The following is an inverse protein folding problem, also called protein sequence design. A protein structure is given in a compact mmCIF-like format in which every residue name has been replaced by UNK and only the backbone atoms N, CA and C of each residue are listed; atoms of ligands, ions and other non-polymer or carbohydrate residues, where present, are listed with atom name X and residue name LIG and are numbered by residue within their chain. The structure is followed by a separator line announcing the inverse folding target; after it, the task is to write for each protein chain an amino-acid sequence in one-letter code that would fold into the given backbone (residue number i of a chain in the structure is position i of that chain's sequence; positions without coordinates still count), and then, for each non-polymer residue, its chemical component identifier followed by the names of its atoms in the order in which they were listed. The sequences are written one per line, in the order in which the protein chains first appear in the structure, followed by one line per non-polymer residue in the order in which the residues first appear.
data_IF_592677394964
#
_entry.id   IF_592677394964
#
_cell.length_a   1.000
_cell.length_b   1.000
_cell.length_c   1.000
_cell.angle_alpha   90.00
_cell.angle_beta   90.00
_cell.angle_gamma   90.00
#
_symmetry.space_group_name_H-M   'P 1'
#
loop_
_entity.id
_entity.type
_entity.pdbx_description
1 polymer ?
#
# COMPACT_ATOMS: atom_id res chain seq x y z
N UNK A 1 32.02 -26.44 -4.04
CA UNK A 1 30.62 -26.22 -3.29
C UNK A 1 30.33 -24.98 -2.15
N UNK A 2 30.51 -24.00 -2.85
CA UNK A 2 30.44 -22.25 -1.64
C UNK A 2 29.96 -21.31 -2.03
N UNK A 3 29.01 -21.98 -2.93
CA UNK A 3 28.44 -20.75 -3.71
C UNK A 3 26.76 -20.55 -3.61
N UNK A 4 26.45 -21.44 -2.49
CA UNK A 4 25.00 -21.62 -2.11
C UNK A 4 24.54 -20.75 -0.88
N UNK A 5 25.47 -20.24 0.19
CA UNK A 5 25.15 -19.28 1.37
C UNK A 5 25.26 -18.03 0.95
N UNK A 6 25.17 -17.10 0.22
CA UNK A 6 25.35 -15.88 -0.12
C UNK A 6 24.22 -15.09 -0.54
N UNK A 7 22.70 -15.65 -0.92
CA UNK A 7 21.95 -15.60 -1.55
C UNK A 7 20.86 -14.77 -0.52
N UNK A 8 20.83 -14.97 0.69
CA UNK A 8 19.60 -14.59 1.26
C UNK A 8 20.35 -13.23 2.13
N UNK A 9 20.93 -12.80 2.60
CA UNK A 9 21.33 -11.05 2.86
C UNK A 9 21.08 -10.01 1.92
N UNK A 10 21.37 -10.56 0.21
CA UNK A 10 21.24 -9.22 -0.63
C UNK A 10 19.93 -9.41 -0.84
N UNK A 11 19.06 -9.79 -0.79
CA UNK A 11 17.66 -10.12 -1.49
C UNK A 11 17.27 -9.76 0.14
N UNK A 12 17.44 -9.28 1.19
CA UNK A 12 16.95 -8.88 2.68
C UNK A 12 17.08 -7.37 2.13
N UNK A 13 18.35 -7.14 2.31
CA UNK A 13 18.69 -5.83 1.17
C UNK A 13 18.05 -4.75 0.42
N UNK A 14 18.13 -5.78 -0.80
CA UNK A 14 17.44 -4.90 -1.62
C UNK A 14 15.83 -4.96 -1.39
N UNK A 15 15.26 -6.13 -0.50
CA UNK A 15 13.99 -6.06 -0.11
C UNK A 15 13.54 -4.31 0.92
N UNK A 16 14.60 -4.24 1.74
CA UNK A 16 14.54 -3.51 3.03
C UNK A 16 15.00 -2.06 1.73
N UNK A 17 15.30 -1.96 0.70
CA UNK A 17 16.10 -0.72 0.16
C UNK A 17 14.75 -0.49 -0.78
N UNK A 18 14.07 -1.42 -1.49
CA UNK A 18 12.70 -1.57 -2.05
C UNK A 18 11.68 -0.95 -1.51
N UNK A 19 11.16 -1.49 0.20
CA UNK A 19 10.86 -1.04 0.86
C UNK A 19 10.84 0.56 1.56
N UNK A 20 12.06 1.09 1.34
CA UNK A 20 12.20 2.54 1.80
C UNK A 20 12.03 3.28 0.66
N UNK A 21 11.75 2.88 -0.85
CA UNK A 21 11.64 3.81 -1.49
C UNK A 21 10.52 4.23 -2.28
N UNK A 22 9.41 2.82 -1.44
CA UNK A 22 7.84 2.98 -1.82
C UNK A 22 6.97 3.93 -1.05
N UNK A 23 7.51 4.91 -0.47
CA UNK A 23 6.61 5.61 0.30
C UNK A 23 5.45 6.06 -0.17
N UNK A 24 4.18 6.42 -0.14
CA UNK A 24 3.56 7.14 -0.82
C UNK A 24 3.84 8.35 -0.75
N UNK A 25 3.82 9.12 -2.06
CA UNK A 25 3.94 10.27 -2.14
C UNK A 25 3.26 10.77 -2.28
N UNK A 26 2.56 11.85 -1.46
CA UNK A 26 1.45 12.95 -2.08
C UNK A 26 1.92 13.67 -2.66
N UNK A 27 1.51 14.30 -4.21
CA UNK A 27 2.01 15.28 -4.68
C UNK A 27 1.99 16.66 -3.98
N UNK A 28 2.99 17.78 -3.99
CA UNK A 28 2.77 18.63 -3.03
C UNK A 28 1.78 19.42 -3.69
N UNK A 29 1.54 19.41 -5.35
CA UNK A 29 0.71 20.05 -6.27
C UNK A 29 -1.10 19.75 -5.62
N UNK A 30 -1.40 18.53 -5.21
CA UNK A 30 -2.54 18.06 -4.10
C UNK A 30 -2.83 18.48 -3.27
N UNK A 31 -1.47 18.70 -2.37
CA UNK A 31 -1.75 19.24 -1.12
C UNK A 31 -2.24 20.85 -0.88
N UNK A 32 -1.17 21.82 -1.97
CA UNK A 32 -1.58 22.82 -1.87
C UNK A 32 -2.89 23.47 -3.17
N UNK A 33 -3.27 22.59 -4.14
CA UNK A 33 -4.67 23.00 -4.40
C UNK A 33 -5.74 22.73 -3.65
N UNK A 34 -5.68 21.78 -3.16
CA UNK A 34 -6.70 21.37 -2.04
C UNK A 34 -7.30 21.95 -0.88
N UNK A 35 -5.88 22.34 -0.08
CA UNK A 35 -5.51 23.89 0.56
C UNK A 35 -6.51 24.87 0.06
N UNK A 36 -6.21 25.27 -0.97
CA UNK A 36 -6.27 26.70 -1.45
C UNK A 36 -8.19 26.38 -1.80
N UNK A 37 -8.85 25.30 -2.50
CA UNK A 37 -9.66 25.27 -2.91
C UNK A 37 -10.77 25.38 -1.44
N UNK A 38 -10.64 24.17 -0.86
CA UNK A 38 -10.83 24.85 0.62
C UNK A 38 -11.13 25.69 1.12
N UNK A 39 -9.72 26.61 1.29
CA UNK A 39 -9.66 28.27 1.45
C UNK A 39 -11.09 28.85 1.08
N UNK A 40 -10.75 28.93 -0.58
CA UNK A 40 -12.00 29.39 -1.00
C UNK A 40 -13.47 28.94 -0.89
N UNK A 41 -13.61 27.85 -0.84
CA UNK A 41 -15.25 27.57 -0.34
C UNK A 41 -15.50 27.62 1.01
N UNK A 42 -14.58 28.34 1.98
CA UNK A 42 -15.13 28.31 3.42
C UNK A 42 -15.60 29.83 2.85
N UNK A 43 -15.55 30.77 1.74
CA UNK A 43 -16.07 32.04 2.02
C UNK A 43 -16.87 31.84 1.42
N UNK A 44 -17.68 31.49 0.52
CA UNK A 44 -19.09 31.24 0.00
C UNK A 44 -20.19 31.51 0.84
N UNK A 45 -20.72 31.27 1.90
CA UNK A 45 -21.19 31.76 3.21
C UNK A 45 -21.42 33.03 3.31
N UNK A 46 -20.43 33.92 3.05
CA UNK A 46 -20.21 34.86 3.22
C UNK A 46 -20.15 35.97 2.19
N UNK A 47 -20.21 35.39 1.13
CA UNK A 47 -20.75 35.90 -0.24
C UNK A 47 -22.16 36.00 -0.31
N UNK A 48 -23.24 35.02 0.31
CA UNK A 48 -24.58 35.10 0.29
C UNK A 48 -25.12 35.82 1.56
N UNK A 49 -24.23 36.46 2.59
CA UNK A 49 -24.74 37.16 3.36
C UNK A 49 -25.63 39.09 3.09
N UNK A 50 -26.16 39.56 3.52
CA UNK A 50 -26.63 40.70 3.25
C UNK A 50 -25.58 41.40 3.54
N UNK A 51 -24.44 41.78 4.01
CA UNK A 51 -23.25 42.66 3.80
C UNK A 51 -22.64 41.87 4.11
N UNK A 52 -21.79 42.05 2.26
CA UNK A 52 -20.52 41.13 2.07
C UNK A 52 -20.21 42.16 1.85
N UNK A 53 -18.78 41.91 3.02
CA UNK A 53 -17.52 42.52 3.02
C UNK A 53 -16.14 41.88 2.69
N UNK A 54 -15.67 42.23 1.40
CA UNK A 54 -14.71 41.19 0.83
C UNK A 54 -13.60 41.44 1.59
N UNK A 55 -13.21 42.31 2.65
CA UNK A 55 -11.99 41.82 3.29
C UNK A 55 -12.02 40.92 4.48
N UNK A 56 -13.19 40.64 4.69
CA UNK A 56 -13.91 39.59 5.83
C UNK A 56 -13.46 37.93 5.03
N UNK A 57 -14.62 37.92 3.70
CA UNK A 57 -14.00 37.06 3.31
C UNK A 57 -12.30 36.28 2.84
N UNK A 58 -11.92 37.53 1.98
CA UNK A 58 -10.13 37.14 1.85
C UNK A 58 -9.43 36.72 2.89
N UNK A 59 -10.05 37.35 4.45
CA UNK A 59 -9.17 36.95 5.42
C UNK A 59 -9.42 35.90 6.19
N UNK A 60 -10.68 34.88 5.73
CA UNK A 60 -11.21 33.86 5.65
C UNK A 60 -10.98 32.95 4.84
N UNK A 61 -10.89 33.18 4.10
CA UNK A 61 -10.41 31.82 3.00
C UNK A 61 -8.56 31.67 2.87
N UNK A 62 -8.09 33.24 3.37
CA UNK A 62 -5.98 32.66 3.39
C UNK A 62 -6.21 31.98 4.70
N UNK A 63 -6.75 32.20 6.18
CA UNK A 63 -6.97 31.72 7.04
C UNK A 63 -7.29 29.78 7.17
N UNK A 64 -8.20 29.79 6.69
CA UNK A 64 -8.70 28.20 6.48
C UNK A 64 -8.31 27.23 5.17
N UNK A 65 -7.26 28.29 4.46
CA UNK A 65 -5.72 27.79 3.61
C UNK A 65 -4.68 27.40 4.28
N UNK A 66 -4.73 28.11 5.29
CA UNK A 66 -3.30 28.02 5.98
C UNK A 66 -3.49 27.18 6.86
N UNK A 67 -4.66 26.83 7.79
CA UNK A 67 -5.11 26.16 8.21
C UNK A 67 -5.26 24.47 8.29
N UNK A 68 -5.50 24.63 6.64
CA UNK A 68 -5.28 23.27 5.91
C UNK A 68 -4.02 22.41 5.16
N UNK A 69 -3.45 23.52 4.85
CA UNK A 69 -2.13 23.27 4.84
C UNK A 69 -1.11 22.28 5.95
N UNK A 70 -1.37 23.58 6.93
CA UNK A 70 -1.12 22.91 8.43
C UNK A 70 -1.21 21.63 8.84
N UNK A 71 -2.56 21.39 8.53
CA UNK A 71 -3.33 19.82 8.82
C UNK A 71 -2.77 18.73 7.94
N UNK A 72 -2.39 19.16 6.85
CA UNK A 72 -1.71 18.46 6.01
C UNK A 72 -0.48 17.90 6.10
N UNK A 73 0.09 18.84 6.31
CA UNK A 73 1.64 18.35 6.86
C UNK A 73 2.47 17.54 8.17
N UNK A 74 1.15 18.07 8.60
CA UNK A 74 1.29 17.85 9.93
C UNK A 74 0.99 16.27 9.87
N UNK A 75 -0.34 15.52 9.47
CA UNK A 75 -0.82 14.59 9.84
C UNK A 75 -0.13 13.70 8.48
N UNK A 76 0.74 14.09 7.55
CA UNK A 76 1.77 13.13 6.70
C UNK A 76 3.12 13.71 7.43
N UNK A 77 3.08 13.81 8.18
CA UNK A 77 4.42 13.72 9.29
C UNK A 77 4.34 12.77 10.14
N UNK A 78 2.99 12.87 10.96
CA UNK A 78 2.94 12.24 12.16
C UNK A 78 2.51 10.28 11.43
N UNK A 79 1.96 10.28 10.31
CA UNK A 79 1.81 9.34 10.02
C UNK A 79 2.93 8.67 9.71
N UNK A 80 3.78 9.53 9.04
CA UNK A 80 5.41 8.85 8.51
C UNK A 80 6.27 8.56 9.69
N UNK A 81 5.97 8.97 10.73
CA UNK A 81 6.97 8.52 11.98
C UNK A 81 6.74 6.89 12.86
N UNK A 82 6.41 6.40 12.08
CA UNK A 82 6.51 4.99 12.49
C UNK A 82 6.69 3.82 11.58
N UNK A 83 7.74 3.00 11.94
CA UNK A 83 8.28 2.22 11.13
C UNK A 83 7.09 1.33 10.63
N UNK A 84 7.31 0.42 9.88
CA UNK A 84 6.21 -0.65 8.80
C UNK A 84 5.77 -1.88 9.84
N UNK A 85 6.97 -2.35 10.68
CA UNK A 85 6.92 -3.42 11.68
C UNK A 85 5.80 -3.18 12.75
N UNK A 86 5.34 -2.05 12.89
CA UNK A 86 4.27 -2.06 14.17
C UNK A 86 2.63 -2.28 13.41
N UNK A 87 2.46 -1.78 12.30
CA UNK A 87 1.13 -1.75 11.59
C UNK A 87 -0.13 -3.01 11.92
N UNK A 88 -0.68 -3.27 12.96
CA UNK A 88 -2.04 -3.51 13.25
C UNK A 88 -3.16 -2.57 12.47
N UNK A 89 -3.97 -3.03 11.48
CA UNK A 89 -4.88 -2.63 10.45
C UNK A 89 -5.71 -2.04 11.32
N UNK A 90 -5.93 -1.27 12.34
CA UNK A 90 -6.40 -0.59 13.25
C UNK A 90 -6.15 1.20 12.99
N UNK A 91 -7.37 1.79 13.03
CA UNK A 91 -7.07 3.29 13.43
C UNK A 91 -6.23 3.95 14.61
N UNK A 92 -5.06 4.51 14.39
CA UNK A 92 -4.35 4.85 15.88
C UNK A 92 -5.02 5.68 16.20
N UNK A 93 -5.79 5.52 17.63
CA UNK A 93 -6.26 6.36 18.40
C UNK A 93 -5.63 7.57 18.76
N UNK A 94 -4.41 7.13 19.39
CA UNK A 94 -3.23 8.13 20.09
C UNK A 94 -2.85 8.64 18.32
N UNK A 95 -2.66 8.72 17.38
CA UNK A 95 -2.37 9.56 16.30
C UNK A 95 -3.49 10.57 15.71
N UNK A 96 -5.10 10.00 15.90
CA UNK A 96 -6.12 10.61 15.36
C UNK A 96 -6.17 12.02 17.15
N UNK A 97 -6.14 11.36 18.18
CA UNK A 97 -5.52 12.31 19.32
C UNK A 97 -5.01 13.27 18.96
N UNK A 98 -3.96 13.23 18.74
CA UNK A 98 -2.56 14.09 18.20
C UNK A 98 -2.98 14.93 17.25
N UNK A 99 -3.73 14.56 16.47
CA UNK A 99 -3.75 15.30 15.04
C UNK A 99 -5.00 16.70 15.67
N UNK A 100 -6.15 15.61 16.27
CA UNK A 100 -7.12 16.90 16.70
C UNK A 100 -6.36 18.05 17.89
N UNK A 101 -5.62 17.49 18.58
CA UNK A 101 -5.35 18.11 19.37
C UNK A 101 -4.38 19.08 18.95
N UNK A 102 -3.45 19.17 18.24
CA UNK A 102 -2.85 19.93 17.17
C UNK A 102 -3.68 20.52 16.43
N UNK A 103 -4.79 20.37 15.52
CA UNK A 103 -5.68 21.09 14.94
C UNK A 103 -6.55 21.98 15.65
N UNK A 104 -6.45 22.11 17.07
CA UNK A 104 -7.57 23.11 18.12
C UNK A 104 -6.62 23.90 18.35
N UNK A 105 -5.35 23.35 18.44
CA UNK A 105 -4.29 24.30 18.72
C UNK A 105 -4.16 25.12 17.75
N UNK A 106 -3.89 25.64 16.34
CA UNK A 106 -3.82 25.95 15.62
C UNK A 106 -4.99 26.48 14.95
N UNK A 107 -6.28 25.83 15.41
CA UNK A 107 -7.20 26.69 15.09
C UNK A 107 -7.65 27.76 15.85
N UNK A 108 -7.23 27.74 17.39
CA UNK A 108 -7.23 28.52 18.17
C UNK A 108 -6.45 29.79 18.07
N UNK A 109 -5.16 29.40 17.52
CA UNK A 109 -4.36 30.54 17.28
C UNK A 109 -5.16 31.58 15.89
N UNK A 110 -5.14 30.46 15.07
CA UNK A 110 -5.80 31.44 13.77
C UNK A 110 -6.82 32.72 14.72
N UNK A 111 -7.90 31.65 15.13
CA UNK A 111 -8.89 32.55 14.98
C UNK A 111 -8.83 33.52 16.10
N UNK A 112 -7.87 33.55 16.80
CA UNK A 112 -6.87 34.79 17.57
C UNK A 112 -6.04 35.72 16.89
N UNK A 113 -5.63 35.15 15.56
CA UNK A 113 -5.18 36.33 14.30
C UNK A 113 -6.56 37.11 14.05
N UNK A 114 -7.94 36.02 13.55
CA UNK A 114 -8.39 36.47 12.62
C UNK A 114 -9.23 37.65 13.42
N UNK A 115 -9.23 37.74 14.75
CA UNK A 115 -9.89 38.76 15.53
C UNK A 115 -9.06 39.83 16.09
N UNK A 116 -7.28 39.86 15.63
CA UNK A 116 -6.77 41.27 15.92
C UNK A 116 -6.87 42.26 14.28
N UNK A 117 -7.73 41.14 12.99
CA UNK A 117 -7.11 41.74 11.89
C UNK A 117 -8.33 42.44 12.12
N UNK A 118 -9.70 41.57 12.77
CA UNK A 118 -11.28 41.85 11.76
C UNK A 118 -12.25 42.77 13.55
N UNK A 119 -11.11 43.69 13.63
CA UNK A 119 -11.36 43.96 15.63
C UNK A 119 -12.93 43.93 15.79
N UNK A 120 -13.99 43.61 15.05
CA UNK A 120 -15.36 43.74 15.62
C UNK A 120 -16.05 42.42 15.22
N UNK A 121 -15.11 41.00 15.50
CA UNK A 121 -15.63 39.76 15.43
C UNK A 121 -15.83 39.76 17.15
N UNK A 122 -16.92 39.93 18.21
CA UNK A 122 -17.11 39.12 19.46
C UNK A 122 -16.65 37.99 19.53
N UNK A 123 -15.83 37.43 20.83
CA UNK A 123 -16.15 35.94 21.11
C UNK A 123 -17.44 35.56 21.79
N UNK A 124 -18.05 34.93 20.72
CA UNK A 124 -19.41 34.05 21.47
C UNK A 124 -19.60 33.40 20.45
N UNK A 125 -21.20 32.88 20.33
CA UNK A 125 -21.61 31.52 19.02
C UNK A 125 -20.82 31.53 17.66
N UNK A 126 -20.61 32.32 17.21
CA UNK A 126 -19.54 32.67 15.64
C UNK A 126 -18.12 32.32 16.05
N UNK A 127 -17.62 32.25 16.99
CA UNK A 127 -16.26 31.66 17.28
C UNK A 127 -16.57 30.05 17.10
N UNK A 128 -17.09 29.40 17.87
CA UNK A 128 -17.83 28.09 17.96
C UNK A 128 -18.04 27.57 16.94
N UNK A 129 -18.36 27.90 16.21
CA UNK A 129 -18.77 27.32 14.61
C UNK A 129 -17.33 27.08 13.65
N UNK A 130 -16.90 28.66 14.07
CA UNK A 130 -15.18 27.99 13.81
C UNK A 130 -14.48 27.12 13.81
N UNK A 131 -14.76 27.28 15.06
CA UNK A 131 -13.79 25.76 15.86
C UNK A 131 -14.42 24.44 15.51
N UNK A 132 -15.87 24.46 15.06
CA UNK A 132 -16.08 23.19 15.03
C UNK A 132 -16.14 22.91 13.73
N UNK A 133 -16.23 23.74 12.71
CA UNK A 133 -15.89 23.69 11.53
C UNK A 133 -14.31 23.27 11.25
N UNK A 134 -13.39 23.74 12.07
CA UNK A 134 -12.11 23.41 11.81
C UNK A 134 -11.82 22.01 12.08
N UNK A 135 -12.85 21.46 13.49
CA UNK A 135 -12.45 20.55 13.67
C UNK A 135 -12.82 19.36 12.69
N UNK A 136 -13.86 19.41 12.56
CA UNK A 136 -14.53 18.92 11.24
C UNK A 136 -13.33 18.25 9.73
N UNK A 137 -12.96 19.29 9.47
CA UNK A 137 -11.68 19.29 8.21
C UNK A 137 -10.84 18.97 8.21
N UNK A 138 -10.22 18.75 9.73
CA UNK A 138 -8.74 17.80 10.27
C UNK A 138 -9.41 16.31 10.30
N UNK A 139 -10.81 16.59 10.96
CA UNK A 139 -11.43 15.06 10.79
C UNK A 139 -11.36 14.02 9.21
N UNK A 140 -11.91 15.21 8.59
CA UNK A 140 -11.83 14.86 6.97
C UNK A 140 -10.59 14.31 6.39
N UNK A 141 -9.48 15.44 6.99
CA UNK A 141 -8.65 15.30 6.33
C UNK A 141 -7.53 14.05 6.67
N UNK A 142 -7.67 13.82 8.21
CA UNK A 142 -7.14 12.63 8.20
C UNK A 142 -7.84 11.42 8.09
N UNK A 143 -8.77 11.15 8.17
CA UNK A 143 -9.58 10.30 7.55
C UNK A 143 -9.33 9.72 6.13
N UNK A 144 -8.92 11.05 5.21
CA UNK A 144 -8.58 10.47 3.84
C UNK A 144 -7.38 9.94 3.89
N UNK A 145 -6.66 10.81 4.34
CA UNK A 145 -5.20 10.49 4.65
C UNK A 145 -5.07 9.25 5.37
N UNK A 146 -5.28 8.66 5.86
CA UNK A 146 -5.44 7.19 6.53
C UNK A 146 -6.20 6.54 5.30
N UNK A 147 -7.07 6.71 4.93
CA UNK A 147 -7.45 5.69 3.72
C UNK A 147 -6.69 5.57 2.58
N UNK A 148 -6.01 6.56 1.72
CA UNK A 148 -5.08 6.47 1.03
C UNK A 148 -4.02 5.90 1.19
N UNK A 149 -3.34 5.96 2.54
CA UNK A 149 -2.41 5.02 3.25
C UNK A 149 -2.72 3.53 3.44
N UNK A 150 -3.74 3.13 3.83
CA UNK A 150 -4.43 1.58 3.58
C UNK A 150 -4.66 1.33 2.18
N UNK A 151 -5.23 2.03 1.09
CA UNK A 151 -5.21 1.53 -0.14
C UNK A 151 -3.75 1.04 -0.22
N UNK A 152 -3.02 2.28 -0.05
CA UNK A 152 -1.67 1.84 -0.89
C UNK A 152 -1.04 0.54 -0.15
N UNK A 153 -0.80 0.59 0.75
CA UNK A 153 -0.55 -0.77 1.91
C UNK A 153 -1.42 -2.37 1.56
N UNK A 154 -2.59 -2.01 1.03
CA UNK A 154 -3.24 -2.86 0.97
C UNK A 154 -2.95 -3.43 -0.60
N UNK A 155 -2.98 -2.69 -1.79
CA UNK A 155 -2.36 -2.78 -2.96
C UNK A 155 -0.75 -3.82 -3.11
N UNK A 156 -0.11 -3.13 -1.91
CA UNK A 156 1.25 -3.62 -1.69
C UNK A 156 1.72 -4.94 -1.57
N UNK A 157 0.70 -5.14 -0.56
CA UNK A 157 0.32 -6.71 -0.17
C UNK A 157 -0.35 -8.13 -1.10
N UNK A 158 -1.57 -7.39 -1.82
CA UNK A 158 -1.63 -7.71 -3.10
C UNK A 158 -1.01 -8.18 -3.73
N UNK A 159 0.36 -7.41 -4.35
CA UNK A 159 1.31 -7.33 -5.16
C UNK A 159 2.11 -8.75 -4.65
N UNK A 160 2.61 -8.63 -3.51
CA UNK A 160 3.47 -9.54 -3.04
C UNK A 160 3.07 -11.16 -2.84
N UNK A 161 1.28 -11.43 -2.85
CA UNK A 161 0.41 -12.45 -2.49
C UNK A 161 0.93 -12.96 -3.87
N UNK A 162 0.12 -12.10 -4.80
CA UNK A 162 0.39 -12.33 -6.29
C UNK A 162 1.59 -12.98 -6.70
N UNK A 163 3.13 -12.33 -6.08
CA UNK A 163 4.23 -12.83 -6.48
C UNK A 163 3.96 -14.74 -5.92
N UNK A 164 4.30 -14.51 -4.70
CA UNK A 164 4.21 -15.41 -3.77
C UNK A 164 3.73 -16.65 -4.03
N UNK A 165 2.29 -16.75 -4.81
CA UNK A 165 1.83 -17.19 -5.43
C UNK A 165 2.15 -18.03 -7.08
N UNK A 166 2.75 -17.27 -7.93
CA UNK A 166 3.12 -17.63 -9.18
C UNK A 166 4.52 -18.04 -8.82
N UNK A 167 5.53 -17.47 -7.63
CA UNK A 167 6.89 -18.56 -7.49
C UNK A 167 6.36 -19.71 -6.46
N UNK A 168 5.34 -19.98 -6.34
CA UNK A 168 4.84 -21.45 -5.67
C UNK A 168 4.79 -21.88 -6.69
N UNK A 169 4.00 -21.93 -7.82
CA UNK A 169 3.38 -22.73 -9.00
C UNK A 169 4.34 -22.82 -9.98
N UNK A 170 5.56 -22.10 -10.16
CA UNK A 170 6.49 -22.12 -10.46
C UNK A 170 7.49 -23.34 -10.08
N UNK A 171 7.62 -23.45 -8.58
CA UNK A 171 7.92 -24.12 -8.40
C UNK A 171 7.54 -25.44 -7.75
N UNK A 172 6.48 -25.96 -8.07
CA UNK A 172 5.59 -26.75 -8.37
C UNK A 172 5.59 -27.19 -9.36
N UNK A 173 5.46 -26.57 -10.50
CA UNK A 173 6.15 -26.81 -12.01
C UNK A 173 7.22 -27.52 -11.90
N UNK A 174 8.05 -26.79 -11.15
CA UNK A 174 9.85 -27.57 -11.56
C UNK A 174 10.24 -28.65 -11.08
N UNK A 175 9.53 -28.79 -9.39
CA UNK A 175 9.15 -30.24 -8.99
C UNK A 175 8.66 -31.23 -9.68
N UNK A 176 7.92 -30.76 -10.76
CA UNK A 176 6.36 -31.74 -11.34
C UNK A 176 8.09 -32.16 -12.85
N UNK A 177 8.31 -31.33 -13.45
CA UNK A 177 9.49 -31.61 -14.24
C UNK A 177 10.37 -32.29 -13.98
N UNK A 178 10.78 -32.06 -12.86
CA UNK A 178 12.40 -33.06 -12.11
C UNK A 178 11.67 -34.55 -11.97
N UNK A 179 10.11 -34.78 -11.13
CA UNK A 179 10.00 -36.13 -11.43
C UNK A 179 9.85 -36.92 -12.23
N UNK A 180 9.56 -36.48 -13.72
CA UNK A 180 10.13 -37.51 -14.69
C UNK A 180 11.25 -37.33 -15.32
N UNK A 181 12.19 -38.15 -14.31
CA UNK A 181 13.74 -38.03 -14.64
C UNK A 181 13.83 -38.26 -16.30
N UNK A 182 14.41 -37.33 -16.91
CA UNK A 182 14.23 -37.03 -18.40
C UNK A 182 15.89 -37.60 -18.71
N UNK A 183 16.69 -37.83 -18.41
CA UNK A 183 17.77 -38.80 -18.58
C UNK A 183 17.50 -40.26 -18.38
N UNK A 184 16.42 -40.90 -17.05
CA UNK A 184 16.32 -41.97 -17.72
C UNK A 184 15.57 -42.17 -18.53
N UNK A 185 14.72 -41.22 -19.08
CA UNK A 185 13.45 -41.40 -19.94
C UNK A 185 14.41 -41.59 -21.43
N UNK A 186 15.16 -40.85 -21.55
CA UNK A 186 16.07 -41.20 -22.82
C UNK A 186 17.07 -42.24 -22.64
N UNK A 187 17.49 -42.62 -21.65
CA UNK A 187 18.91 -43.67 -21.52
C UNK A 187 17.97 -45.23 -21.80
N UNK A 188 16.59 -44.86 -21.12
CA UNK A 188 15.64 -46.13 -21.42
C UNK A 188 15.34 -46.12 -23.23
N UNK A 189 14.84 -45.03 -23.93
CA UNK A 189 14.81 -44.72 -25.14
C UNK A 189 15.71 -45.60 -26.23
N UNK A 190 16.84 -44.95 -25.68
CA UNK A 190 18.27 -45.18 -26.30
C UNK A 190 18.52 -46.58 -26.24
N UNK A 191 18.27 -47.61 -24.51
CA UNK A 191 18.31 -49.17 -24.85
C UNK A 191 17.46 -49.65 -25.70
N UNK A 192 16.35 -48.99 -25.59
CA UNK A 192 15.36 -49.75 -26.87
C UNK A 192 15.57 -49.82 -28.05
N UNK A 193 16.12 -48.66 -28.36
CA UNK A 193 16.27 -48.26 -30.23
C UNK A 193 17.27 -48.99 -30.09
N UNK A 194 18.47 -49.55 -29.37
CA UNK A 194 19.49 -50.60 -29.45
C UNK A 194 18.75 -51.87 -29.38
N UNK A 195 17.84 -52.54 -28.83
CA UNK A 195 17.48 -53.64 -29.04
C UNK A 195 16.33 -53.95 -30.06
N UNK A 196 15.71 -53.26 -30.13
CA UNK A 196 15.12 -53.28 -31.77
C UNK A 196 15.84 -52.82 -32.91
N UNK A 197 16.52 -52.33 -33.25
CA UNK A 197 18.22 -52.57 -34.12
C UNK A 197 18.84 -53.81 -34.26
N UNK A 198 19.06 -54.39 -33.18
CA UNK A 198 19.71 -55.80 -33.05
C UNK A 198 18.38 -56.77 -33.26
N UNK A 199 17.78 -56.62 -33.33
CA UNK A 199 15.95 -57.24 -33.33
C UNK A 199 16.10 -58.31 -32.39
N UNK A 200 16.44 -57.98 -30.88
CA UNK A 200 16.45 -58.68 -29.67
C UNK A 200 14.77 -58.85 -29.53
N UNK A 201 14.52 -60.03 -29.48
CA UNK A 201 12.67 -60.55 -28.90
C UNK A 201 12.26 -60.00 -27.41
N UNK A 202 13.16 -59.55 -27.04
CA UNK A 202 13.07 -59.28 -25.53
C UNK A 202 12.55 -57.17 -25.52
N UNK A 203 12.84 -56.79 -26.36
CA UNK A 203 12.19 -55.21 -26.75
C UNK A 203 11.04 -54.90 -26.70
N UNK A 204 9.87 -56.06 -27.00
CA UNK A 204 8.51 -55.61 -26.99
C UNK A 204 8.06 -56.01 -25.34
N UNK A 205 9.04 -56.86 -24.48
CA UNK A 205 8.59 -56.85 -22.64
C UNK A 205 9.77 -55.89 -22.20
N UNK A 206 10.49 -55.07 -22.74
CA UNK A 206 11.02 -53.86 -22.05
C UNK A 206 10.15 -52.63 -22.79
N UNK A 207 9.27 -52.53 -23.21
CA UNK A 207 8.76 -51.82 -23.96
C UNK A 207 7.34 -51.45 -22.73
N UNK A 208 6.75 -52.67 -22.41
CA UNK A 208 5.54 -53.09 -21.93
C UNK A 208 5.98 -52.46 -19.89
N UNK A 209 7.16 -53.13 -19.58
CA UNK A 209 7.52 -52.58 -18.41
C UNK A 209 7.89 -50.72 -18.59
N UNK A 210 8.53 -50.92 -19.52
CA UNK A 210 8.95 -49.34 -18.99
C UNK A 210 7.51 -48.12 -19.42
N UNK A 211 6.44 -48.85 -19.81
CA UNK A 211 5.20 -48.25 -20.18
C UNK A 211 4.32 -48.39 -18.35
N UNK A 212 4.44 -49.23 -17.85
CA UNK A 212 3.93 -49.42 -16.49
C UNK A 212 4.79 -48.93 -15.90
N UNK A 213 6.10 -48.75 -15.64
CA UNK A 213 6.62 -47.66 -14.71
C UNK A 213 6.22 -46.92 -14.92
N UNK A 214 5.65 -46.02 -16.12
CA UNK A 214 5.80 -44.91 -16.24
C UNK A 214 4.03 -44.04 -15.34
N UNK A 215 3.25 -45.51 -15.93
CA UNK A 215 1.82 -45.27 -15.54
C UNK A 215 2.05 -45.57 -13.99
N UNK A 216 2.31 -46.38 -13.19
CA UNK A 216 2.46 -45.99 -11.57
C UNK A 216 3.41 -45.01 -11.25
N UNK A 217 4.18 -44.58 -12.32
CA UNK A 217 5.33 -43.21 -11.24
C UNK A 217 4.07 -42.19 -11.84
N UNK A 218 3.06 -42.09 -12.46
CA UNK A 218 1.80 -40.91 -12.62
C UNK A 218 1.02 -41.38 -12.04
N UNK A 219 -0.20 -42.41 -11.31
CA UNK A 219 -1.13 -42.76 -10.87
C UNK A 219 -0.75 -42.53 -8.95
N UNK A 220 0.57 -43.37 -9.06
CA UNK A 220 0.94 -42.70 -7.40
C UNK A 220 0.81 -41.33 -6.90
N UNK A 221 0.64 -40.38 -8.06
CA UNK A 221 0.76 -39.21 -7.85
C UNK A 221 -0.48 -38.60 -7.50
N UNK A 222 -1.66 -38.88 -7.77
CA UNK A 222 -3.43 -38.77 -7.89
C UNK A 222 -3.53 -38.79 -6.34
N UNK A 223 -2.40 -39.58 -5.92
CA UNK A 223 -3.10 -39.96 -4.02
C UNK A 223 -2.50 -39.07 -3.51
N UNK A 224 -1.68 -38.25 -3.61
CA UNK A 224 -0.95 -37.57 -2.37
C UNK A 224 -1.06 -36.12 -2.79
N UNK A 225 -2.34 -35.41 -3.76
CA UNK A 225 -2.47 -34.03 -3.77
C UNK A 225 -4.01 -34.30 -3.31
#
# INVERSE_FOLDING_TARGET
MLNHYFQPLHKKELFVSLMKKNELKISHATIWISSITLGLLSSIPQLAAHEFILAEAVVNAALTGTFALLIWYFNIFILWRKPAKARKQSISYSKLLNSLIFGLIVMFGLAWIQQLILSHINFGPTMLMVEVRGILINLVFYMFINLLQQNYENQHVSMELERIKSDNLAAQYEMLKQQINPHFLFNSLNTLKAMVESCEPEAVDFIIKLSNFYRFTLECRVLYV
#
